data_IF_601229131654
#
_entry.id   IF_601229131654
#
_cell.length_a   1.000
_cell.length_b   1.000
_cell.length_c   1.000
_cell.angle_alpha   90.00
_cell.angle_beta   90.00
_cell.angle_gamma   90.00
#
_symmetry.space_group_name_H-M   'P 1'
#
loop_
_entity.id
_entity.type
_entity.pdbx_description
1 polymer ?
#
# COMPACT_ATOMS: atom_id res chain seq x y z
N UNK A 1 13.11 45.14 -21.34
CA UNK A 1 11.98 44.71 -20.96
C UNK A 1 12.17 43.45 -21.67
N UNK A 2 11.82 42.85 -20.15
CA UNK A 2 12.12 41.15 -20.42
C UNK A 2 11.14 40.15 -21.61
N UNK A 3 11.33 39.76 -22.70
CA UNK A 3 10.81 38.84 -23.66
C UNK A 3 9.89 37.84 -22.97
N UNK A 4 8.28 37.57 -22.60
CA UNK A 4 8.13 36.07 -22.01
C UNK A 4 7.61 35.28 -23.51
N UNK A 5 8.28 33.88 -22.99
CA UNK A 5 8.85 33.13 -23.93
C UNK A 5 7.29 32.48 -24.07
N UNK A 6 6.44 32.66 -25.06
CA UNK A 6 5.37 32.08 -24.98
C UNK A 6 5.36 30.56 -25.55
N UNK A 7 5.05 29.51 -24.31
CA UNK A 7 5.05 27.93 -24.43
C UNK A 7 4.12 27.76 -25.34
N UNK A 8 4.61 26.96 -27.28
CA UNK A 8 3.52 27.18 -27.83
C UNK A 8 3.15 25.22 -27.79
N UNK A 9 2.19 25.65 -27.23
CA UNK A 9 1.73 23.84 -27.06
C UNK A 9 1.07 23.40 -28.50
N UNK A 10 1.64 21.88 -29.04
CA UNK A 10 1.43 21.87 -30.34
C UNK A 10 -0.02 21.61 -30.54
N UNK A 11 -0.80 20.97 -32.05
CA UNK A 11 -2.24 20.89 -32.00
C UNK A 11 -2.87 19.55 -31.51
N UNK A 12 -1.84 18.49 -31.23
CA UNK A 12 -2.36 17.28 -30.33
C UNK A 12 -1.47 17.32 -28.88
N UNK A 13 -2.54 18.57 -28.35
CA UNK A 13 -2.44 18.22 -26.81
C UNK A 13 -3.13 17.17 -25.86
N UNK A 14 -2.47 15.98 -26.47
CA UNK A 14 -2.65 14.80 -25.61
C UNK A 14 -1.54 14.85 -24.69
N UNK A 15 -2.38 15.18 -23.48
CA UNK A 15 -1.10 14.17 -22.23
C UNK A 15 -1.26 12.70 -22.06
N UNK A 16 -0.22 12.30 -23.20
CA UNK A 16 0.05 10.90 -22.59
C UNK A 16 0.66 10.48 -21.39
N UNK A 17 0.38 10.62 -20.28
CA UNK A 17 0.78 10.48 -19.04
C UNK A 17 0.12 10.32 -17.67
N UNK A 18 -1.27 9.72 -18.08
CA UNK A 18 -2.30 9.51 -17.35
C UNK A 18 -2.67 8.54 -16.61
N UNK A 19 -2.27 6.86 -17.70
CA UNK A 19 -2.88 5.97 -17.41
C UNK A 19 -2.31 4.70 -16.49
N UNK A 20 -1.01 5.08 -16.38
CA UNK A 20 -0.37 3.59 -15.73
C UNK A 20 0.55 4.04 -14.43
N UNK A 21 -0.26 5.24 -13.78
CA UNK A 21 -0.24 5.27 -12.56
C UNK A 21 -1.05 4.56 -11.71
N UNK A 22 -0.68 3.43 -11.55
CA UNK A 22 -1.28 2.76 -10.40
C UNK A 22 -0.83 2.74 -9.62
N UNK A 23 -0.87 3.79 -8.34
CA UNK A 23 -0.25 4.36 -7.10
C UNK A 23 -0.42 2.99 -6.86
N UNK A 24 0.60 2.36 -5.94
CA UNK A 24 0.91 1.37 -4.95
C UNK A 24 0.05 1.88 -3.88
N UNK A 25 -1.34 1.27 -3.04
CA UNK A 25 -2.24 1.69 -2.57
C UNK A 25 -1.41 1.47 -1.10
N UNK A 26 -0.98 1.85 0.15
CA UNK A 26 -0.44 1.65 0.93
C UNK A 26 -1.58 1.08 2.08
N UNK A 27 -1.30 0.51 2.78
CA UNK A 27 -2.89 -0.07 3.91
C UNK A 27 -1.76 0.71 5.22
N UNK A 28 -2.64 1.69 5.51
CA UNK A 28 -2.43 2.43 6.66
C UNK A 28 -3.56 1.85 7.98
N UNK A 29 -3.36 2.34 8.74
CA UNK A 29 -3.74 1.76 10.11
C UNK A 29 -3.41 3.15 11.49
N UNK A 30 -4.71 3.91 11.24
CA UNK A 30 -5.07 4.95 12.23
C UNK A 30 -4.69 4.12 14.08
N UNK A 31 -3.77 4.52 14.70
CA UNK A 31 -3.70 4.33 15.68
C UNK A 31 -3.46 5.22 17.22
N UNK A 32 -3.50 4.80 18.49
CA UNK A 32 -3.17 6.61 19.26
C UNK A 32 -1.85 6.45 19.33
N UNK A 33 -1.12 7.64 20.19
CA UNK A 33 0.03 7.90 19.80
C UNK A 33 0.49 7.17 21.31
N UNK A 34 0.08 6.80 21.77
CA UNK A 34 0.30 6.00 23.09
C UNK A 34 0.79 4.25 22.34
N UNK A 35 -0.28 3.80 21.52
CA UNK A 35 -0.09 2.67 20.99
C UNK A 35 1.53 2.38 20.15
N UNK A 36 1.18 3.82 19.68
CA UNK A 36 2.45 3.92 18.58
C UNK A 36 3.91 4.19 19.53
N UNK A 37 3.44 5.10 20.43
CA UNK A 37 5.09 4.76 21.34
C UNK A 37 5.41 3.51 21.68
N UNK A 38 4.53 2.85 22.36
CA UNK A 38 4.52 1.33 22.85
C UNK A 38 4.92 0.08 21.74
N UNK A 39 4.74 0.49 20.13
CA UNK A 39 5.18 -0.42 19.64
C UNK A 39 6.63 0.08 18.91
N UNK A 40 6.84 1.20 18.76
CA UNK A 40 8.00 1.71 19.05
C UNK A 40 9.35 1.25 19.68
N UNK A 41 9.11 1.26 20.94
CA UNK A 41 9.82 0.96 22.23
C UNK A 41 9.72 -0.66 22.11
N UNK A 42 9.01 -1.33 21.34
CA UNK A 42 9.01 -2.94 21.67
C UNK A 42 9.39 -3.18 20.37
N UNK A 43 9.48 -2.68 19.73
CA UNK A 43 10.48 -2.34 18.06
C UNK A 43 12.19 -2.10 18.26
N UNK A 44 12.49 -1.37 19.83
CA UNK A 44 13.66 -0.98 19.57
C UNK A 44 14.51 -1.91 20.42
N UNK A 45 13.61 -2.67 21.77
CA UNK A 45 14.11 -3.55 22.40
C UNK A 45 14.32 -4.98 21.82
N UNK A 46 14.06 -5.16 20.31
CA UNK A 46 14.13 -6.67 19.72
C UNK A 46 15.26 -5.96 18.26
N UNK A 47 15.50 -4.69 18.17
CA UNK A 47 16.63 -4.43 17.59
C UNK A 47 16.41 -4.43 15.81
N UNK A 48 14.69 -3.89 16.38
CA UNK A 48 14.47 -4.01 14.16
C UNK A 48 13.50 -2.60 14.23
N UNK A 49 13.00 -2.95 13.32
CA UNK A 49 11.93 -1.18 12.53
C UNK A 49 10.72 -1.84 12.76
N UNK A 50 9.86 -0.84 13.17
CA UNK A 50 8.33 -1.15 13.54
C UNK A 50 7.68 -2.09 12.10
N UNK A 51 8.07 -1.80 10.87
CA UNK A 51 7.83 -2.26 10.02
C UNK A 51 8.03 -4.06 9.34
N UNK A 52 9.12 -4.19 10.22
CA UNK A 52 9.30 -5.60 10.18
C UNK A 52 8.92 -6.08 11.31
N UNK A 53 8.89 -5.50 12.24
CA UNK A 53 7.79 -6.33 13.50
C UNK A 53 6.82 -6.96 12.87
N UNK A 54 5.72 -5.51 12.10
CA UNK A 54 4.68 -6.23 11.66
C UNK A 54 4.35 -6.47 10.55
N UNK A 55 5.48 -6.77 9.67
CA UNK A 55 5.77 -8.31 8.56
C UNK A 55 4.92 -9.38 8.32
N UNK A 56 5.61 -9.99 9.56
CA UNK A 56 4.84 -11.68 9.87
C UNK A 56 3.49 -11.44 10.24
N UNK A 57 3.01 -10.81 10.69
CA UNK A 57 1.28 -10.55 11.26
C UNK A 57 0.70 -10.12 9.69
N UNK A 58 1.06 -9.24 9.38
CA UNK A 58 0.78 -8.73 7.63
C UNK A 58 1.02 -10.09 7.00
N UNK A 59 1.59 -11.05 6.63
CA UNK A 59 1.79 -12.00 5.63
C UNK A 59 0.76 -13.11 6.46
N UNK A 60 0.76 -13.16 7.64
CA UNK A 60 -0.13 -14.22 8.03
C UNK A 60 -1.77 -13.83 7.48
N UNK A 61 -2.24 -12.24 8.00
CA UNK A 61 -3.70 -11.73 7.73
C UNK A 61 -3.88 -11.96 6.28
N UNK A 62 -2.69 -11.66 5.26
CA UNK A 62 -3.00 -11.81 3.47
C UNK A 62 -3.08 -13.38 3.60
N UNK A 63 -2.45 -14.48 3.71
CA UNK A 63 -2.80 -15.79 3.92
C UNK A 63 -4.19 -16.28 3.82
N UNK A 64 -4.39 -16.19 5.09
CA UNK A 64 -5.82 -16.30 5.54
C UNK A 64 -7.14 -15.48 4.51
N UNK A 65 -6.95 -13.97 4.14
CA UNK A 65 -7.19 -13.58 2.76
C UNK A 65 -7.45 -14.31 1.43
N UNK A 66 -6.13 -15.06 0.95
CA UNK A 66 -6.52 -15.46 0.06
C UNK A 66 -7.20 -16.84 0.47
N UNK A 67 -7.32 -17.74 1.73
CA UNK A 67 -7.81 -18.84 1.57
C UNK A 67 -9.45 -18.56 1.98
N UNK A 68 -9.82 -17.51 2.19
CA UNK A 68 -11.51 -17.24 2.09
C UNK A 68 -11.44 -17.07 0.68
N UNK A 69 -9.99 -16.07 -0.02
CA UNK A 69 -11.23 -15.59 -1.54
C UNK A 69 -11.31 -16.49 -2.50
N UNK A 70 -10.68 -17.90 -2.06
CA UNK A 70 -10.90 -18.92 -2.93
C UNK A 70 -12.41 -19.50 -2.53
N UNK A 71 -13.44 -19.54 -3.39
CA UNK A 71 -14.55 -20.18 -2.88
C UNK A 71 -14.67 -21.76 -3.61
N UNK A 72 -13.53 -22.38 -4.27
CA UNK A 72 -13.52 -23.57 -5.06
C UNK A 72 -13.00 -24.45 -3.49
N UNK A 73 -12.47 -24.22 -2.75
CA UNK A 73 -12.36 -24.75 -1.39
C UNK A 73 -13.19 -25.43 -0.40
N UNK A 74 -14.52 -24.44 -0.77
CA UNK A 74 -15.68 -24.39 -0.06
C UNK A 74 -16.93 -25.41 -1.07
N UNK A 75 -16.63 -26.12 -2.04
CA UNK A 75 -17.49 -26.22 -3.38
C UNK A 75 -17.38 -27.78 -3.29
N UNK A 76 -16.27 -28.61 -2.74
CA UNK A 76 -15.72 -29.59 -3.14
C UNK A 76 -16.39 -30.52 -2.62
N UNK A 77 -17.31 -30.76 -1.42
CA UNK A 77 -18.02 -31.55 -0.26
C UNK A 77 -19.64 -31.33 -0.81
N UNK A 78 -20.32 -31.77 -1.56
CA UNK A 78 -21.62 -32.00 -1.53
C UNK A 78 -21.77 -33.15 -3.03
N UNK A 79 -21.36 -34.34 -2.73
CA UNK A 79 -21.65 -35.52 -3.45
C UNK A 79 -23.01 -35.66 -2.87
#
# INVERSE_FOLDING_TARGET
MKNAHRKVYGPTGIKHGSEDRKLQKYIGKRISEDDHRLLTSYAASQKVDVATLLAPHVDLLLDQARQHEDPSALAGDRS
#
